data_IF_510596882732
#
_entry.id   IF_510596882732
#
_cell.length_a   1.000
_cell.length_b   1.000
_cell.length_c   1.000
_cell.angle_alpha   90.00
_cell.angle_beta   90.00
_cell.angle_gamma   90.00
#
_symmetry.space_group_name_H-M   'P 1'
#
loop_
_entity.id
_entity.type
_entity.pdbx_description
1 polymer ?
#
# COMPACT_ATOMS: atom_id res chain seq x y z
N UNK A 1 34.14 -25.00 10.48
CA UNK A 1 33.20 -24.84 9.24
C UNK A 1 32.10 -23.80 9.79
N UNK A 2 31.86 -22.62 9.42
CA UNK A 2 30.14 -22.24 9.42
C UNK A 2 29.32 -22.49 8.36
N UNK A 3 28.58 -23.48 8.89
CA UNK A 3 27.33 -24.19 8.05
C UNK A 3 27.40 -22.97 7.31
N UNK A 4 26.78 -22.84 6.03
CA UNK A 4 26.22 -22.70 5.05
C UNK A 4 24.58 -21.90 5.94
N UNK A 5 24.17 -21.33 5.89
CA UNK A 5 22.68 -21.20 6.76
C UNK A 5 22.01 -21.37 5.60
N UNK A 6 21.27 -22.64 5.39
CA UNK A 6 20.46 -22.65 4.05
C UNK A 6 19.55 -21.15 3.70
N UNK A 7 19.49 -21.18 2.27
CA UNK A 7 18.96 -20.00 1.48
C UNK A 7 17.72 -20.08 2.44
N UNK A 8 16.99 -19.13 3.27
CA UNK A 8 15.37 -19.06 3.53
C UNK A 8 14.71 -19.65 2.53
N UNK A 9 14.33 -20.50 2.57
CA UNK A 9 13.05 -20.93 1.86
C UNK A 9 12.18 -20.00 1.30
N UNK A 10 12.40 -19.61 -0.42
CA UNK A 10 12.00 -18.59 -0.79
C UNK A 10 10.50 -18.20 -0.65
N UNK A 11 10.15 -17.20 0.59
CA UNK A 11 8.89 -17.23 1.40
C UNK A 11 7.88 -17.16 -0.14
N UNK A 12 6.90 -18.19 -0.48
CA UNK A 12 5.77 -18.23 -1.54
C UNK A 12 5.56 -16.72 -2.03
N UNK A 13 5.83 -15.76 -2.59
CA UNK A 13 5.64 -14.95 -3.31
C UNK A 13 3.65 -14.37 -2.67
N UNK A 14 2.95 -14.03 -1.56
CA UNK A 14 1.97 -14.41 -1.54
C UNK A 14 1.16 -13.48 -2.79
N UNK A 15 0.14 -14.45 -3.47
CA UNK A 15 -0.84 -13.89 -4.28
C UNK A 15 -0.68 -12.78 -5.15
N UNK A 16 -0.08 -13.58 -6.92
CA UNK A 16 -0.13 -12.54 -7.51
C UNK A 16 -1.19 -11.28 -7.91
N UNK A 17 -2.24 -10.96 -6.61
CA UNK A 17 -3.64 -10.14 -7.21
C UNK A 17 -3.56 -9.37 -6.15
N UNK A 18 -2.58 -8.19 -5.88
CA UNK A 18 -2.72 -7.39 -4.72
C UNK A 18 -2.40 -6.27 -4.91
N UNK A 19 -2.45 -5.48 -6.49
CA UNK A 19 -1.73 -4.28 -7.08
C UNK A 19 -2.88 -3.85 -8.01
N UNK A 20 -2.35 -2.24 -7.66
CA UNK A 20 -3.24 -1.96 -8.70
C UNK A 20 -2.78 -1.63 -10.42
N UNK A 21 -3.27 -1.57 -11.03
CA UNK A 21 -2.94 -1.89 -12.68
C UNK A 21 -1.80 -0.06 -13.13
N UNK A 22 -2.36 0.51 -12.22
CA UNK A 22 -1.56 2.06 -12.42
C UNK A 22 -0.41 1.85 -11.19
N UNK A 23 0.99 3.39 -11.40
CA UNK A 23 1.93 3.43 -10.98
C UNK A 23 1.30 4.86 -9.90
N UNK A 24 1.96 4.95 -9.09
CA UNK A 24 1.80 5.87 -7.87
C UNK A 24 3.61 5.92 -7.82
N UNK A 25 3.93 7.58 -7.40
CA UNK A 25 4.92 8.30 -6.45
C UNK A 25 5.25 7.37 -5.30
N UNK A 26 6.41 6.96 -5.27
CA UNK A 26 7.00 6.29 -4.31
C UNK A 26 7.02 6.88 -3.31
N UNK A 27 6.20 7.14 -2.22
CA UNK A 27 6.10 8.38 -0.55
C UNK A 27 7.91 8.72 -0.15
N UNK A 28 8.19 9.74 -0.22
CA UNK A 28 9.21 10.11 1.20
C UNK A 28 9.30 10.53 2.03
N UNK A 29 7.63 9.89 2.88
CA UNK A 29 7.98 10.20 4.16
C UNK A 29 9.52 9.38 5.14
N UNK A 30 10.22 10.27 5.57
CA UNK A 30 11.49 9.82 6.51
C UNK A 30 11.05 9.02 7.57
N UNK A 31 11.98 8.01 7.53
CA UNK A 31 12.64 7.53 8.38
C UNK A 31 10.68 6.08 8.49
N UNK A 32 10.15 5.94 7.44
CA UNK A 32 8.69 5.38 7.89
C UNK A 32 8.71 4.89 6.04
N UNK A 33 9.52 4.53 5.24
CA UNK A 33 9.60 4.10 3.97
C UNK A 33 10.30 2.75 4.21
N UNK A 34 10.30 1.51 3.94
CA UNK A 34 11.51 0.51 3.38
C UNK A 34 11.65 -0.11 2.23
N UNK A 35 12.99 -0.41 1.67
CA UNK A 35 12.77 -0.85 0.47
C UNK A 35 13.48 -2.30 0.33
N UNK A 36 12.65 -3.75 0.40
CA UNK A 36 12.99 -5.03 0.49
C UNK A 36 12.74 -5.66 -0.98
N UNK A 37 14.01 -6.31 -1.36
CA UNK A 37 14.40 -6.86 -2.22
C UNK A 37 13.45 -8.54 -2.07
N UNK A 38 13.04 -9.11 -2.61
CA UNK A 38 12.41 -9.94 -2.88
C UNK A 38 12.30 -11.19 -4.13
N UNK A 39 12.81 -12.18 -4.61
CA UNK A 39 12.81 -12.61 -5.77
C UNK A 39 13.11 -11.70 -6.59
N UNK A 40 14.03 -10.79 -7.14
CA UNK A 40 14.52 -10.15 -8.26
C UNK A 40 13.12 -8.48 -8.50
N UNK A 41 12.31 -8.63 -7.37
CA UNK A 41 11.34 -7.75 -7.16
C UNK A 41 11.68 -6.71 -5.68
N UNK A 42 11.45 -5.32 -5.89
CA UNK A 42 11.78 -4.74 -5.21
C UNK A 42 10.18 -4.41 -4.31
N UNK A 43 10.17 -4.60 -3.54
CA UNK A 43 8.80 -4.46 -2.72
C UNK A 43 8.94 -3.10 -1.62
N UNK A 44 7.54 -2.41 -1.34
CA UNK A 44 7.68 -0.88 -0.85
C UNK A 44 7.03 -1.30 0.67
N UNK A 45 7.43 -1.11 1.71
CA UNK A 45 6.87 -1.57 2.83
C UNK A 45 6.35 0.36 3.41
N UNK A 46 5.18 0.57 4.47
CA UNK A 46 5.40 1.37 5.16
C UNK A 46 5.72 0.89 6.66
N UNK A 47 6.38 1.52 7.29
CA UNK A 47 6.77 1.25 8.86
C UNK A 47 5.41 1.99 9.61
N UNK A 48 5.23 0.94 10.32
CA UNK A 48 3.81 0.97 11.54
C UNK A 48 4.35 1.84 12.69
N UNK A 49 5.41 0.71 13.31
CA UNK A 49 5.77 1.36 14.71
C UNK A 49 7.12 0.25 14.78
N UNK A 50 7.81 0.73 15.55
CA UNK A 50 9.16 -0.20 16.05
C UNK A 50 9.25 -0.42 17.17
N UNK A 51 9.29 -2.08 17.46
CA UNK A 51 8.91 -3.17 18.43
C UNK A 51 10.41 -3.15 19.06
N UNK A 52 10.62 -2.62 20.67
CA UNK A 52 11.55 -3.52 21.05
C UNK A 52 11.04 -4.99 21.31
N UNK A 53 12.30 -6.00 21.28
CA UNK A 53 12.37 -7.06 21.33
C UNK A 53 13.84 -7.28 22.35
N UNK A 54 13.17 -7.81 23.68
CA UNK A 54 13.69 -7.70 24.72
C UNK A 54 15.13 -9.23 24.96
N UNK A 55 14.26 -10.08 24.25
CA UNK A 55 15.22 -11.38 24.30
C UNK A 55 16.22 -11.28 23.43
N UNK A 56 16.39 -10.43 22.11
CA UNK A 56 17.08 -10.41 21.05
C UNK A 56 17.50 -9.37 21.12
N UNK A 57 17.47 -8.68 22.31
CA UNK A 57 17.92 -7.20 22.53
C UNK A 57 18.25 -6.45 20.67
N UNK A 58 16.90 -5.97 20.14
CA UNK A 58 16.99 -5.37 18.84
C UNK A 58 15.43 -5.17 18.61
N UNK A 59 15.30 -4.03 18.28
CA UNK A 59 14.42 -3.10 17.80
C UNK A 59 13.68 -3.60 16.27
N UNK A 60 12.80 -4.67 16.09
CA UNK A 60 12.25 -4.77 15.10
C UNK A 60 10.69 -3.36 14.54
N UNK A 61 11.53 -3.11 13.47
CA UNK A 61 9.90 -2.52 12.53
C UNK A 61 9.04 -3.02 12.05
N UNK A 62 7.91 -3.04 12.95
CA UNK A 62 6.59 -3.61 12.21
C UNK A 62 6.04 -2.79 11.50
N UNK A 63 6.33 -3.32 10.24
CA UNK A 63 5.91 -3.10 8.63
C UNK A 63 4.89 -3.70 7.53
N UNK A 64 4.23 -2.60 7.31
CA UNK A 64 2.96 -3.53 6.14
C UNK A 64 3.96 -3.18 4.49
N UNK A 65 3.27 -4.15 3.74
CA UNK A 65 3.65 -4.24 2.42
C UNK A 65 2.82 -2.97 1.49
N UNK A 66 3.17 -1.89 0.86
CA UNK A 66 1.97 -0.83 0.40
C UNK A 66 2.43 -0.79 -0.71
N UNK A 67 3.15 -1.34 -1.88
CA UNK A 67 3.45 -1.66 -3.02
C UNK A 67 4.48 -2.40 -3.75
N UNK A 68 4.78 -2.49 -5.06
CA UNK A 68 5.79 -2.92 -5.23
C UNK A 68 6.38 -2.21 -6.77
N UNK A 69 7.58 -1.94 -6.80
CA UNK A 69 8.63 -0.82 -7.05
C UNK A 69 8.14 -1.26 -8.94
N UNK A 70 8.04 -0.05 -9.45
CA UNK A 70 7.84 -0.30 -11.00
C UNK A 70 8.89 -0.17 -11.27
N UNK A 71 9.33 -0.82 -12.57
CA UNK A 71 10.69 -1.17 -13.69
C UNK A 71 11.74 0.55 -13.68
N UNK A 72 10.52 1.61 -13.40
CA UNK A 72 11.67 3.23 -13.47
C UNK A 72 12.19 3.03 -12.19
N UNK A 73 12.03 2.57 -11.45
CA UNK A 73 12.42 2.74 -9.88
C UNK A 73 12.32 3.63 -9.01
N UNK A 74 11.42 4.88 -9.56
CA UNK A 74 10.66 6.21 -8.92
C UNK A 74 9.46 5.69 -8.75
N UNK A 75 8.69 5.14 -9.52
CA UNK A 75 7.13 4.80 -9.17
C UNK A 75 6.50 3.72 -8.49
N UNK A 76 5.83 3.07 -7.97
CA UNK A 76 5.19 1.91 -7.67
C UNK A 76 3.92 1.40 -8.09
N UNK A 77 3.95 0.65 -8.27
CA UNK A 77 2.57 -0.47 -7.96
C UNK A 77 1.54 -0.35 -6.78
N UNK A 78 0.79 0.36 -6.58
CA UNK A 78 -0.19 0.29 -5.09
C UNK A 78 -0.48 -0.33 -4.60
N UNK A 79 -0.80 -1.08 -3.47
CA UNK A 79 -1.76 -2.06 -2.96
C UNK A 79 -3.23 -1.21 -2.63
N UNK A 80 -4.39 -2.15 -1.62
CA UNK A 80 -5.32 -1.32 -1.27
C UNK A 80 -4.55 -0.98 0.00
N UNK A 81 -4.00 -1.50 1.22
CA UNK A 81 -3.06 -0.79 2.14
C UNK A 81 -2.62 0.96 2.22
N UNK A 82 -1.80 0.76 0.55
CA UNK A 82 -1.66 2.47 0.21
C UNK A 82 -2.45 3.37 0.40
N UNK A 83 -3.47 3.36 0.28
CA UNK A 83 -4.68 4.62 0.07
C UNK A 83 -5.50 4.35 1.38
N UNK A 84 -4.96 3.56 2.65
CA UNK A 84 -5.36 3.38 4.26
C UNK A 84 -4.32 5.30 4.98
N UNK A 85 -3.11 4.57 4.62
CA UNK A 85 -1.99 5.77 4.72
C UNK A 85 -1.65 6.87 3.84
N UNK A 86 -1.83 6.86 2.79
CA UNK A 86 -2.03 8.07 1.69
C UNK A 86 -3.16 7.91 1.02
N UNK A 87 -4.55 8.11 1.53
CA UNK A 87 -5.32 8.70 0.84
C UNK A 87 -5.67 9.65 -0.29
N UNK A 88 -4.81 11.11 0.06
CA UNK A 88 -4.58 12.35 -0.86
C UNK A 88 -3.73 11.69 -1.60
N UNK A 89 -2.87 10.79 -2.17
CA UNK A 89 -1.94 10.23 -2.74
C UNK A 89 -2.35 10.73 -4.21
N UNK A 90 -1.79 11.40 -5.45
CA UNK A 90 -2.15 10.95 -6.58
C UNK A 90 -2.60 10.43 -7.54
N UNK A 91 -3.83 9.89 -7.87
CA UNK A 91 -3.48 8.41 -8.75
C UNK A 91 -4.27 9.29 -10.27
N UNK A 92 -4.49 8.10 -10.81
CA UNK A 92 -5.35 8.61 -12.43
C UNK A 92 -6.46 9.15 -12.28
N UNK A 93 -7.00 10.16 -12.83
CA UNK A 93 -8.04 10.40 -12.84
C UNK A 93 -9.01 9.60 -13.36
N UNK A 94 -8.56 8.55 -14.22
CA UNK A 94 -9.79 7.33 -14.35
C UNK A 94 -10.54 6.34 -13.20
N UNK A 95 -9.44 6.68 -12.45
CA UNK A 95 -9.41 5.78 -10.61
C UNK A 95 -9.86 6.75 -9.80
N UNK A 96 -9.75 7.43 -9.68
CA UNK A 96 -9.84 8.86 -9.27
C UNK A 96 -11.58 9.06 -9.16
N UNK A 97 -12.17 9.24 -10.86
CA UNK A 97 -13.25 9.18 -10.93
C UNK A 97 -13.92 7.36 -10.58
N UNK A 98 -13.84 6.57 -10.80
CA UNK A 98 -14.33 5.21 -10.17
C UNK A 98 -14.01 4.95 -8.90
N UNK A 99 -13.43 5.15 -7.91
CA UNK A 99 -13.57 5.41 -6.55
C UNK A 99 -15.06 6.55 -5.91
N UNK A 100 -14.62 7.85 -6.54
CA UNK A 100 -15.84 8.29 -6.12
C UNK A 100 -17.03 8.53 -6.69
N UNK A 101 -17.43 7.23 -8.13
CA UNK A 101 -18.29 6.64 -7.81
C UNK A 101 -18.58 5.38 -7.39
N UNK A 102 -17.78 4.60 -6.56
CA UNK A 102 -17.95 3.73 -6.01
C UNK A 102 -18.93 4.19 -4.50
N UNK A 103 -17.77 5.64 -3.85
CA UNK A 103 -18.33 5.54 -2.78
C UNK A 103 -19.77 6.43 -3.00
N UNK A 104 -19.65 7.33 -3.62
CA UNK A 104 -21.38 7.29 -4.01
C UNK A 104 -22.31 6.20 -4.23
N UNK A 105 -21.87 5.34 -5.41
CA UNK A 105 -23.11 3.95 -5.17
C UNK A 105 -23.52 3.48 -3.71
N UNK A 106 -22.35 3.33 -3.23
CA UNK A 106 -22.54 2.57 -1.46
C UNK A 106 -23.46 3.96 -0.71
N UNK A 107 -23.05 5.17 -0.79
CA UNK A 107 -24.14 6.35 0.18
C UNK A 107 -24.96 5.95 -0.27
N UNK A 108 -25.95 5.84 -1.82
CA UNK A 108 -26.66 5.96 -2.33
C UNK A 108 -27.79 4.65 -1.63
N UNK A 109 -26.56 3.50 -1.64
CA UNK A 109 -27.59 2.07 -1.67
C UNK A 109 -28.11 2.03 -0.24
N UNK A 110 -26.67 2.75 0.86
CA UNK A 110 -26.82 2.61 2.29
C UNK A 110 -27.96 3.81 2.86
N UNK A 111 -28.17 4.94 2.42
CA UNK A 111 -29.22 6.30 2.69
C UNK A 111 -30.71 5.96 2.09
N UNK A 112 -30.77 5.89 1.11
CA UNK A 112 -31.68 5.58 0.20
C UNK A 112 -32.31 6.65 -0.26
N UNK A 113 -30.89 8.15 -0.30
CA UNK A 113 -31.33 8.83 -0.80
C UNK A 113 -31.10 9.54 -2.31
N UNK A 114 -31.37 10.30 -2.68
CA UNK A 114 -31.01 10.83 -4.16
C UNK A 114 -29.73 11.69 -4.46
N UNK A 115 -29.28 10.82 -6.18
CA UNK A 115 -28.17 11.14 -5.63
C UNK A 115 -27.53 12.82 -6.11
N UNK A 116 -28.82 13.84 -5.84
CA UNK A 116 -28.88 15.30 -5.23
C UNK A 116 -27.89 15.47 -4.09
N UNK A 117 -28.82 14.66 -3.30
CA UNK A 117 -28.82 14.87 -1.80
C UNK A 117 -27.44 14.39 -1.48
N UNK A 118 -26.50 13.24 -2.07
CA UNK A 118 -25.62 12.78 -2.13
C UNK A 118 -24.19 13.54 -2.29
N UNK A 119 -24.82 14.56 -3.68
CA UNK A 119 -23.69 15.13 -4.51
C UNK A 119 -23.36 16.52 -3.43
N UNK A 120 -24.44 16.80 -2.80
CA UNK A 120 -24.63 18.44 -2.10
C UNK A 120 -23.79 17.93 -1.19
N UNK A 121 -23.61 16.90 -0.16
CA UNK A 121 -23.19 16.70 1.04
C UNK A 121 -21.69 16.33 1.27
N UNK A 122 -21.05 16.00 -0.75
CA UNK A 122 -19.59 15.72 -0.85
C UNK A 122 -19.05 17.05 -1.15
N UNK A 123 -20.20 18.34 -1.53
CA UNK A 123 -19.34 19.09 -1.80
C UNK A 123 -20.19 20.80 -0.33
N UNK A 124 -19.63 20.11 0.31
CA UNK A 124 -20.08 20.81 1.80
C UNK A 124 -18.90 20.84 2.49
#
# INVERSE_FOLDING_TARGET
MRGRIPDPPHRPLIKMAMYYDFTVPVPKTTGKISRQNSGGRIYIHYILERTYDPEKKHTKPVRTCIGRLAEDGVTMHPNEKFFEFFPDAPVPERERRRREAEVIAEALSASGKSLEEVLAFLKS
#
